data_IF_045460703046
#
_entry.id   IF_045460703046
#
_cell.length_a   1.000
_cell.length_b   1.000
_cell.length_c   1.000
_cell.angle_alpha   90.00
_cell.angle_beta   90.00
_cell.angle_gamma   90.00
#
_symmetry.space_group_name_H-M   'P 1'
#
loop_
_entity.id
_entity.type
_entity.pdbx_description
1 polymer ?
#
# COMPACT_ATOMS: atom_id res chain seq x y z
N UNK A 1 -27.14 15.01 -54.77
CA UNK A 1 -27.22 13.77 -54.41
C UNK A 1 -26.16 13.07 -54.15
N UNK A 2 -25.61 12.14 -52.95
CA UNK A 2 -24.65 12.35 -52.20
C UNK A 2 -23.96 11.58 -51.73
N UNK A 3 -22.54 12.37 -50.99
CA UNK A 3 -22.14 11.39 -49.93
C UNK A 3 -21.62 10.08 -49.35
N UNK A 4 -20.23 9.77 -49.54
CA UNK A 4 -19.82 8.55 -49.13
C UNK A 4 -18.89 9.15 -48.03
N UNK A 5 -19.49 8.41 -46.34
CA UNK A 5 -18.47 8.83 -45.15
C UNK A 5 -18.07 7.40 -45.21
N UNK A 6 -16.80 7.72 -44.91
CA UNK A 6 -16.23 6.69 -43.72
C UNK A 6 -14.53 7.81 -43.39
N UNK A 7 -14.73 7.95 -41.84
CA UNK A 7 -13.95 7.76 -40.86
C UNK A 7 -13.09 7.65 -40.58
N UNK A 8 -12.37 9.16 -39.88
CA UNK A 8 -10.83 9.17 -39.77
C UNK A 8 -10.49 8.38 -38.50
N UNK A 9 -9.35 7.49 -38.83
CA UNK A 9 -8.64 6.85 -37.96
C UNK A 9 -8.90 7.43 -36.40
N UNK A 10 -9.21 7.41 -35.53
CA UNK A 10 -9.06 8.06 -34.00
C UNK A 10 -7.63 7.78 -33.78
N UNK A 11 -7.36 9.09 -33.32
CA UNK A 11 -5.32 9.10 -32.81
C UNK A 11 -5.49 8.36 -31.34
N UNK A 12 -4.38 7.22 -31.45
CA UNK A 12 -4.31 6.70 -30.30
C UNK A 12 -3.77 7.47 -28.99
N UNK A 13 -5.12 7.31 -27.77
CA UNK A 13 -5.25 8.39 -27.26
C UNK A 13 -4.85 7.80 -25.95
N UNK A 14 -3.61 8.44 -25.31
CA UNK A 14 -3.37 9.03 -23.94
C UNK A 14 -1.55 8.55 -24.13
N UNK A 15 -0.53 8.96 -24.84
CA UNK A 15 0.39 9.17 -24.72
C UNK A 15 0.77 10.48 -24.34
N UNK A 16 -0.44 11.14 -23.43
CA UNK A 16 0.01 12.35 -22.95
C UNK A 16 0.56 12.26 -21.45
N UNK A 17 1.85 13.20 -21.91
CA UNK A 17 3.18 13.26 -20.90
C UNK A 17 2.26 13.60 -19.66
N UNK A 18 2.43 12.45 -18.27
CA UNK A 18 1.85 12.65 -16.89
C UNK A 18 4.15 12.69 -16.61
N UNK A 19 4.27 14.06 -16.62
CA UNK A 19 4.87 14.17 -15.22
C UNK A 19 4.34 14.04 -14.10
N UNK A 20 4.98 12.89 -13.49
CA UNK A 20 5.01 11.95 -12.11
C UNK A 20 4.31 13.05 -11.09
N UNK A 21 4.95 14.12 -11.17
CA UNK A 21 4.75 15.18 -10.49
C UNK A 21 3.37 16.04 -10.16
N UNK A 22 2.68 15.23 -10.99
CA UNK A 22 0.69 15.89 -11.28
C UNK A 22 -0.74 14.96 -10.74
N UNK A 23 0.41 13.70 -10.51
CA UNK A 23 -1.35 12.85 -10.28
C UNK A 23 -1.17 12.86 -9.02
N UNK A 24 -2.12 12.90 -8.51
CA UNK A 24 -2.52 12.97 -6.66
C UNK A 24 -2.12 11.77 -6.44
N UNK A 25 -1.29 11.88 -5.14
CA UNK A 25 -0.85 10.39 -4.51
C UNK A 25 -1.60 9.69 -4.24
N UNK A 26 -1.16 7.96 -4.34
CA UNK A 26 -2.64 7.60 -4.08
C UNK A 26 -3.14 7.66 -2.68
N UNK A 27 -4.59 7.33 -2.39
CA UNK A 27 -5.17 7.22 -0.85
C UNK A 27 -4.65 6.07 -0.48
N UNK A 28 -4.42 6.19 1.01
CA UNK A 28 -4.39 5.16 2.14
C UNK A 28 -5.88 4.88 2.56
N UNK A 29 -5.80 3.40 2.68
CA UNK A 29 -6.91 2.95 3.03
C UNK A 29 -6.46 1.91 4.37
N UNK A 30 -6.61 2.06 5.73
CA UNK A 30 -6.26 1.44 6.81
C UNK A 30 -7.61 0.14 6.92
N UNK A 31 -6.88 -0.78 7.31
CA UNK A 31 -8.13 -2.33 7.35
C UNK A 31 -8.52 -2.35 9.01
N UNK A 32 -9.29 -2.32 9.22
CA UNK A 32 -9.51 -2.99 10.65
C UNK A 32 -8.52 -2.28 11.93
N UNK A 33 -7.80 -2.60 12.62
CA UNK A 33 -7.63 -1.59 13.90
C UNK A 33 -5.88 -1.28 13.45
N UNK A 34 -5.75 -1.60 12.07
CA UNK A 34 -4.33 -1.00 11.69
C UNK A 34 -3.92 0.59 11.93
N UNK A 35 -4.78 1.14 11.35
CA UNK A 35 -4.62 2.82 12.30
C UNK A 35 -5.05 3.09 14.06
N UNK A 36 -5.47 2.45 14.44
CA UNK A 36 -4.97 2.53 16.05
C UNK A 36 -4.10 1.78 16.34
N UNK A 37 -3.91 0.52 15.85
CA UNK A 37 -2.28 0.24 16.34
C UNK A 37 -1.01 1.08 15.87
N UNK A 38 -0.89 1.84 14.52
CA UNK A 38 -0.03 2.83 13.95
C UNK A 38 -0.47 4.03 14.93
N UNK A 39 -1.49 4.53 15.78
CA UNK A 39 -1.38 5.42 16.28
C UNK A 39 -1.30 5.40 17.47
N UNK A 40 -1.07 3.67 18.26
CA UNK A 40 -0.55 3.45 19.75
C UNK A 40 1.27 3.18 19.49
N UNK A 41 1.82 3.70 18.10
CA UNK A 41 3.34 4.03 18.49
C UNK A 41 4.13 5.15 19.01
N UNK A 42 4.92 5.24 19.54
CA UNK A 42 5.83 6.18 19.98
C UNK A 42 6.21 7.41 18.54
N UNK A 43 5.85 8.71 19.60
CA UNK A 43 5.66 9.33 18.43
C UNK A 43 7.09 9.55 17.45
N UNK A 44 8.41 9.34 17.39
CA UNK A 44 9.21 9.29 16.59
C UNK A 44 9.00 8.20 15.19
N UNK A 45 8.46 6.99 16.26
CA UNK A 45 8.29 5.99 15.25
C UNK A 45 6.62 5.47 14.20
N UNK A 46 6.02 7.11 14.71
CA UNK A 46 4.65 7.06 14.29
C UNK A 46 5.29 8.26 12.99
N UNK A 47 6.17 9.10 12.97
CA UNK A 47 6.57 10.13 12.28
C UNK A 47 7.30 9.12 10.89
N UNK A 48 7.69 8.94 11.44
CA UNK A 48 9.01 8.01 10.68
C UNK A 48 7.67 7.10 9.78
N UNK A 49 6.90 5.84 10.00
CA UNK A 49 5.72 5.17 9.37
C UNK A 49 4.96 5.99 8.83
N UNK A 50 4.32 7.36 8.75
CA UNK A 50 4.29 8.23 8.14
C UNK A 50 4.54 8.43 6.96
N UNK A 51 5.69 8.48 7.40
CA UNK A 51 7.08 9.49 6.15
C UNK A 51 6.91 8.11 5.15
N UNK A 52 7.46 6.83 5.76
CA UNK A 52 7.64 6.06 4.75
C UNK A 52 6.16 5.01 3.91
N UNK A 53 4.99 5.41 4.57
CA UNK A 53 3.58 5.62 4.01
C UNK A 53 3.38 6.35 2.77
N UNK A 54 3.96 7.54 2.95
CA UNK A 54 3.83 9.10 1.74
C UNK A 54 4.83 8.45 0.96
N UNK A 55 5.58 7.86 0.58
CA UNK A 55 7.05 7.26 0.50
C UNK A 55 5.51 6.52 -0.87
N UNK A 56 5.08 5.55 -0.38
CA UNK A 56 4.66 4.26 -1.27
C UNK A 56 3.05 5.01 -1.83
N UNK A 57 2.60 5.65 -1.07
CA UNK A 57 1.73 6.70 -2.18
C UNK A 57 1.89 7.24 -3.29
N UNK A 58 3.43 7.86 -3.27
CA UNK A 58 3.81 8.66 -4.19
C UNK A 58 4.60 7.61 -5.02
N UNK A 59 4.31 6.27 -4.96
CA UNK A 59 4.75 5.42 -5.92
C UNK A 59 6.26 4.84 -5.79
N UNK A 60 6.81 5.42 -4.73
CA UNK A 60 8.38 4.80 -4.13
C UNK A 60 8.34 3.70 -3.44
N UNK A 61 9.75 3.27 -3.44
CA UNK A 61 9.73 1.99 -2.86
C UNK A 61 10.29 2.61 -1.01
N UNK A 62 9.56 2.38 0.45
CA UNK A 62 10.15 2.49 1.33
C UNK A 62 11.64 2.23 1.76
N UNK A 63 12.38 2.67 2.85
CA UNK A 63 13.29 2.55 2.89
C UNK A 63 14.15 1.03 3.06
N UNK A 64 13.46 0.63 4.06
CA UNK A 64 13.93 -0.92 4.36
C UNK A 64 12.03 -1.43 4.23
N UNK A 65 12.20 -2.90 3.30
CA UNK A 65 10.75 -3.33 3.44
C UNK A 65 11.43 -5.12 2.89
N UNK A 66 10.00 -5.52 2.70
CA UNK A 66 10.66 -7.28 2.65
C UNK A 66 8.78 -7.96 1.65
N UNK A 67 8.70 -8.25 0.62
CA UNK A 67 7.73 -9.21 0.29
C UNK A 67 7.36 -10.41 0.96
N UNK A 68 5.92 -10.01 1.44
CA UNK A 68 5.58 -10.78 2.58
C UNK A 68 4.72 -12.06 1.57
N UNK A 69 4.84 -12.93 0.20
CA UNK A 69 4.24 -14.05 -0.60
C UNK A 69 3.45 -14.74 0.77
N UNK A 70 3.64 -15.27 2.29
CA UNK A 70 2.67 -15.43 3.12
C UNK A 70 1.51 -15.33 2.99
N UNK A 71 1.24 -13.88 3.11
CA UNK A 71 0.19 -13.10 3.66
C UNK A 71 -0.39 -13.10 2.12
N UNK A 72 -0.04 -12.76 1.22
CA UNK A 72 -0.95 -12.59 -0.51
C UNK A 72 0.40 -12.17 -1.56
N UNK A 73 -0.33 -12.02 -2.95
CA UNK A 73 0.42 -11.65 -3.54
C UNK A 73 0.65 -9.95 -3.33
N UNK A 74 1.36 -9.11 -3.67
CA UNK A 74 1.80 -8.04 -3.81
C UNK A 74 1.74 -7.46 -2.36
N UNK A 75 1.77 -7.92 -0.89
CA UNK A 75 1.56 -8.02 0.07
C UNK A 75 3.61 -7.44 0.27
N UNK A 76 3.83 -6.03 0.75
CA UNK A 76 4.75 -6.02 1.09
C UNK A 76 4.68 -5.82 2.93
N UNK A 77 6.01 -5.59 3.54
CA UNK A 77 6.28 -5.00 4.93
C UNK A 77 7.20 -4.29 4.69
N UNK A 78 7.05 -2.99 5.48
CA UNK A 78 7.91 -1.80 6.08
C UNK A 78 8.58 -2.13 7.13
N UNK A 79 9.93 -1.96 7.76
CA UNK A 79 10.54 -2.13 8.68
C UNK A 79 11.48 -1.21 9.10
N UNK A 80 10.56 -0.87 10.27
CA UNK A 80 11.07 0.74 11.00
C UNK A 80 12.02 0.36 12.27
N UNK A 81 13.29 0.50 12.54
CA UNK A 81 14.03 0.86 13.19
C UNK A 81 14.14 2.28 14.34
N UNK A 82 13.67 2.23 15.13
CA UNK A 82 14.06 3.43 15.95
C UNK A 82 14.54 3.31 17.13
N UNK A 83 15.21 3.91 17.75
CA UNK A 83 15.47 3.85 19.44
C UNK A 83 14.65 3.34 20.77
N UNK A 84 13.23 3.77 20.13
CA UNK A 84 11.99 2.72 20.87
C UNK A 84 12.08 1.26 20.68
N UNK A 85 12.36 0.72 19.57
CA UNK A 85 12.56 -0.48 19.14
C UNK A 85 12.13 -0.80 17.96
N UNK A 86 11.46 -1.69 17.53
CA UNK A 86 11.39 -2.24 15.56
C UNK A 86 10.08 -2.43 15.68
N UNK A 87 9.21 -1.69 14.64
CA UNK A 87 8.41 -1.46 14.11
C UNK A 87 7.51 -1.94 12.62
N UNK A 88 6.66 -2.54 12.49
CA UNK A 88 6.90 -3.74 11.76
C UNK A 88 5.01 -2.84 10.92
N UNK A 89 4.68 -2.81 9.65
CA UNK A 89 3.78 -2.22 8.78
C UNK A 89 3.78 -2.93 8.09
N UNK A 90 2.26 -3.86 7.56
CA UNK A 90 2.17 -4.82 6.75
C UNK A 90 1.29 -4.07 5.44
N UNK A 91 1.57 -4.09 4.29
CA UNK A 91 0.29 -3.06 2.88
C UNK A 91 0.59 -4.11 1.86
N UNK A 92 -0.33 -3.59 1.15
CA UNK A 92 -0.32 -3.76 -0.06
C UNK A 92 -0.39 -3.14 -1.52
N UNK A 93 0.44 -2.29 -2.44
CA UNK A 93 0.61 -1.42 -3.21
C UNK A 93 0.88 -1.85 -4.59
N UNK A 94 -0.17 -3.18 -4.52
CA UNK A 94 -0.50 -3.73 -6.37
C UNK A 94 -0.97 -3.49 -6.49
N UNK A 95 -1.98 -2.56 -6.04
CA UNK A 95 -2.91 -1.99 -6.45
C UNK A 95 -3.20 -0.82 -6.99
N UNK A 96 -3.74 -0.20 -7.93
CA UNK A 96 -3.25 1.07 -8.89
C UNK A 96 -4.36 2.10 -8.22
N UNK A 97 -5.27 2.43 -7.35
CA UNK A 97 -7.14 2.84 -6.94
C UNK A 97 -5.73 3.26 -5.49
N UNK A 98 -5.40 2.48 -4.65
CA UNK A 98 -5.11 2.54 -3.17
C UNK A 98 -4.30 1.78 -3.03
N UNK A 99 -2.82 2.31 -1.45
CA UNK A 99 -2.26 1.46 -0.61
C UNK A 99 -2.92 1.10 0.75
N UNK A 100 -3.23 -0.08 0.71
CA UNK A 100 -4.04 -0.66 1.72
C UNK A 100 -3.18 -1.29 3.00
N UNK A 101 -3.01 -0.70 4.27
CA UNK A 101 -2.30 -0.97 5.26
C UNK A 101 -3.25 -1.80 6.11
N UNK A 102 -2.84 -3.30 6.47
CA UNK A 102 -3.37 -4.36 6.84
C UNK A 102 -3.19 -4.21 8.22
N UNK A 103 -2.05 -4.29 8.80
CA UNK A 103 -1.53 -4.69 9.99
C UNK A 103 -0.18 -3.75 10.62
N UNK A 104 -0.59 -2.98 11.76
CA UNK A 104 0.91 -2.08 12.23
C UNK A 104 0.78 -3.11 13.91
N UNK A 105 1.86 -3.25 13.96
CA UNK A 105 2.47 -3.87 15.15
C UNK A 105 3.72 -3.85 15.95
N UNK A 106 4.08 -3.50 16.98
CA UNK A 106 5.66 -3.14 17.52
C UNK A 106 5.96 -5.21 17.67
N UNK A 107 7.38 -4.59 17.15
CA UNK A 107 7.89 -6.29 17.40
C UNK A 107 9.14 -6.56 18.29
N UNK A 108 8.45 -7.19 19.01
CA UNK A 108 8.99 -7.44 20.76
C UNK A 108 9.79 -9.01 20.62
N UNK A 109 9.79 -9.60 18.93
CA UNK A 109 10.80 -10.97 19.29
C UNK A 109 11.45 -11.12 18.00
N UNK A 110 12.20 -11.28 17.77
CA UNK A 110 13.22 -11.74 16.05
C UNK A 110 12.57 -12.06 15.06
N UNK A 111 11.47 -12.49 14.79
CA UNK A 111 10.38 -13.41 14.02
C UNK A 111 9.03 -12.34 14.09
N UNK A 112 8.59 -12.23 13.30
CA UNK A 112 6.86 -11.74 13.06
C UNK A 112 5.98 -13.19 13.73
N UNK A 113 5.41 -12.40 14.24
CA UNK A 113 4.06 -13.69 14.91
C UNK A 113 3.43 -14.38 14.22
N UNK A 114 3.54 -15.66 14.48
CA UNK A 114 1.99 -16.96 13.43
C UNK A 114 1.03 -15.79 13.32
N UNK A 115 0.53 -15.36 14.39
CA UNK A 115 -0.61 -14.80 14.38
C UNK A 115 -0.89 -13.30 13.81
N UNK A 116 0.48 -12.53 13.69
CA UNK A 116 0.44 -11.11 13.21
C UNK A 116 -0.08 -11.52 11.53
N UNK A 117 1.24 -12.83 11.29
CA UNK A 117 0.86 -13.21 9.78
C UNK A 117 -0.63 -13.77 9.30
N UNK A 118 -0.92 -14.37 10.33
CA UNK A 118 -2.30 -15.08 10.00
C UNK A 118 -3.51 -13.73 10.23
N UNK A 119 -3.62 -13.08 10.95
CA UNK A 119 -4.30 -11.92 10.84
C UNK A 119 -4.51 -10.90 9.89
N UNK A 120 -2.98 -10.34 8.92
CA UNK A 120 -2.61 -10.30 7.97
C UNK A 120 -3.45 -10.73 6.81
N UNK A 121 -3.17 -12.29 6.87
CA UNK A 121 -3.45 -13.10 5.42
C UNK A 121 -5.09 -12.95 5.71
N UNK A 122 -5.74 -13.07 7.30
CA UNK A 122 -7.48 -13.26 7.02
C UNK A 122 -7.74 -11.07 6.51
N UNK A 123 -7.38 -10.42 6.76
CA UNK A 123 -7.53 -9.06 6.33
C UNK A 123 -6.98 -8.82 4.61
N UNK A 124 -6.06 -9.55 4.19
CA UNK A 124 -5.97 -9.32 2.77
C UNK A 124 -7.40 -10.43 1.78
N UNK A 125 -7.36 -11.37 2.41
CA UNK A 125 -8.59 -12.25 2.05
C UNK A 125 -10.32 -11.30 2.34
N UNK A 126 -10.45 -10.71 2.65
CA UNK A 126 -11.61 -9.71 3.43
C UNK A 126 -11.68 -8.85 2.40
N UNK A 127 -10.53 -8.15 1.98
CA UNK A 127 -9.97 -7.30 1.31
C UNK A 127 -10.27 -7.54 -0.52
N UNK A 128 -9.67 -8.80 -0.52
CA UNK A 128 -9.84 -9.22 -1.92
C UNK A 128 -11.46 -9.78 -2.01
N UNK A 129 -12.22 -9.95 -1.47
CA UNK A 129 -13.30 -10.37 -1.53
C UNK A 129 -14.40 -9.29 -1.90
N UNK A 130 -14.31 -8.08 -0.99
CA UNK A 130 -14.75 -6.63 -1.12
C UNK A 130 -14.19 -6.05 -2.40
N UNK A 131 -13.43 -5.96 -2.55
CA UNK A 131 -12.76 -5.23 -3.79
C UNK A 131 -13.20 -6.94 -5.65
N UNK A 132 -13.94 -7.54 -5.64
CA UNK A 132 -14.10 -8.25 -6.20
C UNK A 132 -15.57 -8.35 -6.70
N UNK A 133 -16.44 -7.79 -5.90
CA UNK A 133 -17.67 -7.50 -5.58
C UNK A 133 -18.17 -5.75 -6.83
#
# INVERSE_FOLDING_TARGET
>A
MPCATFLQNPPRPYKILYNSTILPPKPVVFVGSALADLRGFPLPARREAGHQIDQVQRGLAPDDWKPMRTVGVGVREIRLRETSGAFRIIYVATFADAVYVLHCFRKQSARTTRADIDLAARRYRALMMERKR
#
